data_IF_534023575387
#
_entry.id   IF_534023575387
#
_cell.length_a   1.000
_cell.length_b   1.000
_cell.length_c   1.000
_cell.angle_alpha   90.00
_cell.angle_beta   90.00
_cell.angle_gamma   90.00
#
_symmetry.space_group_name_H-M   'P 1'
#
loop_
_entity.id
_entity.type
_entity.pdbx_description
1 polymer ?
#
# COMPACT_ATOMS: atom_id res chain seq x y z
N UNK A 1 18.27 10.14 -14.48
CA UNK A 1 16.80 9.74 -13.39
C UNK A 1 16.37 10.56 -12.86
N UNK A 2 15.24 10.83 -12.58
CA UNK A 2 14.51 11.94 -12.44
C UNK A 2 13.53 11.51 -11.39
N UNK A 3 13.23 12.23 -10.35
CA UNK A 3 12.90 11.93 -9.17
C UNK A 3 11.10 12.47 -9.44
N UNK A 4 10.12 12.53 -8.85
CA UNK A 4 8.37 12.45 -9.37
C UNK A 4 8.05 12.65 -7.95
N UNK A 5 8.11 12.11 -7.11
CA UNK A 5 7.62 12.62 -5.55
C UNK A 5 8.35 12.61 -4.78
N UNK A 6 8.44 13.08 -3.51
CA UNK A 6 8.69 12.71 -2.38
C UNK A 6 7.61 12.95 -1.06
N UNK A 7 8.06 12.62 0.27
CA UNK A 7 7.20 12.37 1.04
C UNK A 7 6.09 11.53 1.29
N UNK A 8 6.53 9.90 1.11
CA UNK A 8 6.05 8.66 1.05
C UNK A 8 6.20 7.82 2.14
N UNK A 9 5.43 7.12 2.94
CA UNK A 9 5.45 6.58 4.10
C UNK A 9 6.34 4.90 3.73
N UNK A 10 7.21 4.52 3.88
CA UNK A 10 7.28 3.41 3.28
C UNK A 10 6.96 2.66 2.01
N UNK A 11 7.04 3.23 1.00
CA UNK A 11 6.09 2.97 -0.29
C UNK A 11 7.03 1.25 -1.17
N UNK A 12 6.19 0.71 -1.15
CA UNK A 12 5.85 -0.60 -1.85
C UNK A 12 5.23 -0.86 -3.01
N UNK A 13 5.59 -2.14 -3.74
CA UNK A 13 4.60 -2.74 -4.74
C UNK A 13 4.62 -1.52 -5.95
N UNK A 14 4.94 -0.82 -6.30
CA UNK A 14 4.67 0.18 -7.46
C UNK A 14 3.92 -1.14 -9.00
N UNK A 15 3.27 -0.36 -9.77
CA UNK A 15 2.30 -0.86 -10.53
C UNK A 15 2.11 0.59 -11.31
N UNK A 16 2.58 0.74 -12.45
CA UNK A 16 2.61 1.31 -13.84
C UNK A 16 1.42 1.54 -14.66
N UNK A 17 0.87 2.59 -14.63
CA UNK A 17 -0.88 2.74 -15.22
C UNK A 17 -0.32 3.34 -16.62
N UNK A 18 -1.55 3.07 -17.55
CA UNK A 18 -1.45 3.35 -18.55
C UNK A 18 -1.85 5.04 -18.84
N UNK A 19 -2.06 5.38 -18.02
CA UNK A 19 -2.61 7.18 -18.09
C UNK A 19 -0.97 7.93 -17.80
N UNK A 20 -0.08 6.91 -17.20
CA UNK A 20 1.29 7.28 -16.82
C UNK A 20 2.00 7.37 -15.01
N UNK A 21 0.68 7.51 -14.76
CA UNK A 21 0.91 7.22 -12.97
C UNK A 21 1.37 6.02 -12.39
N UNK A 22 1.41 6.11 -10.98
CA UNK A 22 2.22 4.79 -10.76
C UNK A 22 1.38 5.17 -9.69
N UNK A 23 0.68 3.51 -9.25
CA UNK A 23 -0.02 3.25 -8.24
C UNK A 23 1.00 2.76 -6.67
N UNK A 24 1.05 2.81 -5.47
CA UNK A 24 1.83 1.56 -4.74
C UNK A 24 1.18 2.04 -3.45
N UNK A 25 1.72 1.01 -2.51
CA UNK A 25 1.37 0.82 -1.62
C UNK A 25 2.06 1.69 -0.44
N UNK A 26 1.50 2.55 0.62
CA UNK A 26 2.57 3.10 1.90
C UNK A 26 2.30 1.87 2.89
N UNK A 27 3.21 1.39 2.86
CA UNK A 27 3.28 0.19 4.23
C UNK A 27 2.73 1.05 5.56
N UNK A 28 3.74 2.04 5.70
CA UNK A 28 3.26 2.98 7.45
C UNK A 28 2.19 3.96 7.28
N UNK A 29 1.46 4.56 6.30
CA UNK A 29 0.56 5.27 5.58
C UNK A 29 -0.88 4.54 5.88
N UNK A 30 -0.81 3.03 5.60
CA UNK A 30 -1.56 2.25 5.47
C UNK A 30 -2.38 2.01 4.46
N UNK A 31 -2.12 3.08 3.38
CA UNK A 31 -2.49 3.36 2.12
C UNK A 31 -2.12 2.81 0.81
N UNK A 32 -3.04 2.49 -0.71
CA UNK A 32 -2.84 2.77 -1.79
C UNK A 32 -3.10 4.13 -2.00
N UNK A 33 -1.79 4.88 -2.88
CA UNK A 33 -1.72 6.18 -3.24
C UNK A 33 -1.53 5.83 -4.74
N UNK A 34 -1.81 6.86 -5.66
CA UNK A 34 -1.43 7.28 -6.64
C UNK A 34 -0.37 8.53 -7.05
N UNK A 35 0.64 8.00 -7.81
CA UNK A 35 1.91 9.07 -8.06
C UNK A 35 1.27 9.91 -9.37
N UNK A 36 0.43 10.79 -10.06
CA UNK A 36 0.28 11.37 -11.49
C UNK A 36 2.28 11.70 -12.15
N UNK A 37 2.38 11.92 -13.10
CA UNK A 37 3.50 12.09 -13.88
C UNK A 37 4.06 13.08 -13.34
N UNK A 38 3.19 14.13 -12.58
CA UNK A 38 3.24 15.82 -12.64
C UNK A 38 3.82 15.60 -10.74
N UNK A 39 3.93 14.29 -10.29
CA UNK A 39 4.31 14.39 -9.00
C UNK A 39 3.47 14.12 -8.01
N UNK A 40 2.06 14.80 -8.41
CA UNK A 40 0.77 14.80 -7.24
C UNK A 40 0.71 13.21 -6.88
N UNK A 41 0.30 13.29 -5.52
CA UNK A 41 -0.14 12.37 -4.69
C UNK A 41 -1.35 12.02 -4.69
N UNK A 42 -2.75 11.05 -4.46
CA UNK A 42 -3.75 11.29 -4.05
C UNK A 42 -4.16 9.85 -3.63
N UNK A 43 -4.91 9.60 -2.69
CA UNK A 43 -5.16 8.85 -1.69
C UNK A 43 -6.28 7.99 -2.01
N UNK A 44 -5.80 6.54 -3.03
CA UNK A 44 -6.87 6.07 -3.79
C UNK A 44 -7.71 5.27 -2.42
N UNK A 45 -7.08 4.50 -1.76
CA UNK A 45 -7.52 4.13 -0.46
C UNK A 45 -6.94 3.45 0.55
N UNK A 46 -7.78 3.71 1.80
CA UNK A 46 -6.98 3.00 3.44
C UNK A 46 -7.36 2.00 3.07
N UNK A 47 -6.20 0.43 3.15
CA UNK A 47 -5.94 -0.41 2.90
C UNK A 47 -6.14 -1.10 4.91
N UNK A 48 -5.87 -0.21 5.46
CA UNK A 48 -5.86 -0.91 7.01
C UNK A 48 -3.97 -1.48 7.26
N UNK A 49 -4.28 -1.87 8.30
CA UNK A 49 -2.55 -2.84 8.80
C UNK A 49 -1.47 -2.36 8.36
N UNK A 50 -0.97 -3.33 7.15
CA UNK A 50 0.22 -3.15 6.36
C UNK A 50 0.26 -3.25 4.80
N UNK A 51 -0.40 -2.53 4.48
CA UNK A 51 -0.25 -2.96 2.81
C UNK A 51 0.90 -2.96 2.14
N UNK A 52 1.47 -4.14 1.75
CA UNK A 52 2.82 -4.49 1.52
C UNK A 52 3.16 -4.67 -0.42
N UNK A 53 2.13 -5.43 -1.25
CA UNK A 53 2.28 -5.39 -2.53
C UNK A 53 1.10 -5.22 -2.92
N UNK A 54 1.10 -4.83 -4.14
CA UNK A 54 -0.04 -4.76 -4.92
C UNK A 54 0.02 -5.26 -6.56
N UNK A 55 -0.75 -5.43 -7.25
CA UNK A 55 -1.11 -6.12 -8.34
C UNK A 55 -2.55 -5.32 -8.99
N UNK A 56 -2.22 -5.05 -10.34
CA UNK A 56 -3.94 -5.11 -11.14
C UNK A 56 -4.26 -6.37 -11.75
N UNK A 57 -5.37 -6.64 -11.43
CA UNK A 57 -6.09 -7.70 -11.03
C UNK A 57 -6.32 -7.87 -13.06
N UNK A 58 -7.25 -8.77 -13.17
CA UNK A 58 -7.44 -8.82 -14.81
C UNK A 58 -9.02 -8.72 -14.46
N UNK A 59 -9.68 -8.45 -13.28
CA UNK A 59 -11.05 -7.47 -13.12
C UNK A 59 -10.78 -6.46 -13.28
N UNK A 60 -9.76 -5.42 -13.02
CA UNK A 60 -9.73 -4.43 -13.39
C UNK A 60 -9.51 -3.66 -11.56
N UNK A 61 -9.37 -4.68 -10.40
CA UNK A 61 -9.42 -3.90 -9.26
C UNK A 61 -8.15 -4.30 -8.70
N UNK A 62 -7.46 -3.90 -7.75
CA UNK A 62 -6.30 -3.58 -7.26
C UNK A 62 -5.72 -4.41 -6.53
N UNK A 63 -5.10 -6.05 -6.49
CA UNK A 63 -5.32 -6.57 -5.56
C UNK A 63 -4.05 -6.14 -4.67
N UNK A 64 -4.11 -6.60 -3.32
CA UNK A 64 -3.34 -6.15 -2.21
C UNK A 64 -2.67 -7.37 -1.38
N UNK A 65 -1.47 -7.29 -0.90
CA UNK A 65 -0.94 -8.41 -0.20
C UNK A 65 -0.65 -7.27 1.02
N UNK A 66 -1.55 -7.71 2.03
CA UNK A 66 -1.24 -6.97 3.28
C UNK A 66 -1.00 -7.34 4.38
N UNK A 67 0.58 -7.43 5.33
CA UNK A 67 1.70 -8.02 5.87
C UNK A 67 0.48 -7.90 7.82
N UNK A 68 -0.39 -7.08 7.80
CA UNK A 68 -0.75 -6.97 9.06
C UNK A 68 -0.31 -5.37 10.09
N UNK A 69 0.54 -4.36 9.24
CA UNK A 69 1.52 -3.93 9.83
C UNK A 69 2.57 -4.33 10.88
N UNK A 70 2.66 -2.99 10.89
CA UNK A 70 4.38 -2.82 12.33
C UNK A 70 4.10 -2.36 12.86
N UNK A 71 4.46 -2.09 14.48
CA UNK A 71 5.37 -0.83 15.11
C UNK A 71 6.51 -0.36 14.79
N UNK A 72 6.69 0.88 13.72
CA UNK A 72 7.18 1.55 13.08
C UNK A 72 8.39 2.43 14.01
N UNK A 73 9.82 2.07 14.08
CA UNK A 73 10.71 2.79 15.05
C UNK A 73 11.65 3.50 13.75
N UNK A 74 11.75 4.92 14.20
CA UNK A 74 12.88 6.15 13.47
C UNK A 74 14.10 5.67 14.17
N UNK A 75 15.02 5.25 13.39
CA UNK A 75 16.83 5.28 13.34
C UNK A 75 17.13 6.00 12.70
N UNK A 76 17.32 7.12 13.19
CA UNK A 76 18.18 8.28 12.50
C UNK A 76 16.89 9.34 11.66
N UNK A 77 17.77 9.42 10.17
CA UNK A 77 16.64 9.64 9.23
C UNK A 77 15.34 8.50 8.66
N UNK A 78 16.15 7.26 9.35
CA UNK A 78 14.98 6.16 8.23
C UNK A 78 14.16 5.40 9.33
N UNK A 79 13.05 5.48 8.63
CA UNK A 79 12.26 4.52 8.95
C UNK A 79 12.29 2.97 8.73
N UNK A 80 11.81 2.33 10.17
CA UNK A 80 12.03 1.15 10.06
C UNK A 80 11.00 0.06 10.54
N UNK A 81 11.02 -0.73 9.54
CA UNK A 81 9.67 -2.01 10.39
C UNK A 81 10.15 -2.17 11.71
N UNK A 82 9.57 -2.04 13.01
CA UNK A 82 9.48 -2.50 14.32
C UNK A 82 9.49 -4.18 14.75
N UNK A 83 10.13 -5.07 15.54
CA UNK A 83 10.37 -6.31 15.88
C UNK A 83 8.72 -6.40 16.47
N UNK A 84 8.06 -5.30 17.35
CA UNK A 84 6.60 -5.61 17.92
C UNK A 84 5.87 -5.33 16.78
N UNK A 85 4.49 -6.21 17.09
CA UNK A 85 3.44 -6.53 16.67
C UNK A 85 2.12 -5.50 16.59
N UNK A 86 1.69 -4.29 15.92
CA UNK A 86 0.61 -3.79 16.69
C UNK A 86 -0.05 -4.37 17.44
N UNK A 87 -0.91 -3.38 17.91
CA UNK A 87 -1.81 -3.57 18.93
C UNK A 87 -3.67 -3.88 18.64
N UNK A 88 -3.58 -3.64 17.06
CA UNK A 88 -4.74 -3.95 16.24
C UNK A 88 -4.29 -4.93 15.31
N UNK A 89 -3.18 -5.97 15.44
CA UNK A 89 -2.83 -6.69 14.64
C UNK A 89 -3.42 -7.73 14.24
N UNK A 90 -4.35 -8.32 13.36
CA UNK A 90 -5.14 -9.38 12.68
C UNK A 90 -4.48 -10.56 11.79
N UNK A 91 -3.30 -10.57 11.55
CA UNK A 91 -2.65 -11.40 10.80
C UNK A 91 -2.72 -10.88 9.24
N UNK A 92 -1.84 -11.45 8.55
CA UNK A 92 -1.94 -11.30 6.90
C UNK A 92 -3.23 -11.09 6.03
N UNK A 93 -3.34 -10.50 5.13
CA UNK A 93 -4.70 -10.81 4.44
C UNK A 93 -3.92 -10.53 2.79
N UNK A 94 -5.18 -10.89 1.90
CA UNK A 94 -5.06 -10.65 0.62
C UNK A 94 -6.61 -9.49 0.43
N UNK A 95 -6.12 -8.84 -0.29
CA UNK A 95 -7.64 -7.77 -0.38
C UNK A 95 -7.57 -7.64 -1.67
N UNK A 96 -8.88 -6.70 -2.27
CA UNK A 96 -8.96 -6.05 -3.45
C UNK A 96 -9.34 -4.90 -2.73
N UNK A 97 -9.29 -3.38 -4.13
CA UNK A 97 -9.34 -2.49 -4.03
C UNK A 97 -10.47 -1.81 -5.90
N UNK A 98 -11.32 -1.50 -5.69
CA UNK A 98 -12.19 -1.06 -6.47
C UNK A 98 -11.24 0.45 -6.68
N UNK A 99 -10.50 0.89 -7.65
CA UNK A 99 -9.99 2.14 -8.08
C UNK A 99 -10.59 3.42 -8.40
N UNK A 100 -11.74 2.56 -8.34
CA UNK A 100 -12.92 3.88 -8.63
C UNK A 100 -13.79 4.53 -7.21
N UNK A 101 -14.33 3.66 -6.48
CA UNK A 101 -14.70 3.80 -5.52
C UNK A 101 -14.04 3.89 -4.30
N UNK A 102 -12.68 3.42 -4.33
CA UNK A 102 -11.72 3.29 -2.89
C UNK A 102 -11.80 2.16 -1.76
N UNK A 103 -12.79 1.31 -2.58
CA UNK A 103 -13.70 0.45 -1.66
C UNK A 103 -12.66 -0.99 -1.62
N UNK A 104 -12.53 -1.11 -0.42
CA UNK A 104 -11.33 -2.10 0.57
C UNK A 104 -12.02 -3.64 0.60
N UNK A 105 -11.90 -4.46 -0.08
CA UNK A 105 -12.57 -6.26 0.21
C UNK A 105 -11.69 -7.25 0.72
N UNK A 106 -11.49 -7.76 2.02
CA UNK A 106 -10.52 -8.59 1.65
C UNK A 106 -11.19 -10.17 1.44
N UNK A 107 -10.01 -10.91 0.80
CA UNK A 107 -10.62 -11.87 -0.34
C UNK A 107 -10.20 -13.01 0.98
N UNK A 108 -9.02 -13.17 1.21
CA UNK A 108 -8.12 -14.41 2.30
C UNK A 108 -8.06 -13.56 3.19
N UNK A 109 -7.81 -14.47 4.56
CA UNK A 109 -6.98 -14.59 5.88
C UNK A 109 -6.43 -15.40 6.43
N UNK A 110 -6.13 -16.81 5.55
CA UNK A 110 -5.68 -17.99 6.04
C UNK A 110 -5.74 -18.66 4.73
N UNK A 111 -4.86 -19.91 4.75
CA UNK A 111 -5.19 -20.99 3.30
C UNK A 111 -5.22 -22.14 4.13
N UNK A 112 -5.89 -23.14 3.94
CA UNK A 112 -6.16 -24.52 4.26
C UNK A 112 -5.58 -25.52 3.74
#
# INVERSE_FOLDING_TARGET
>A
MKEICRGLLFPEGPVAMPDGSVLLVEIERKTLTRVDPDGKKTIVADCGGGPNGAALGPDGKMYICNNGGFVWTKTGPFNRPGEALPDDYEGGSIQTVDLKSGDVNTLYRECN
#
